data_IF_654431370054
#
_entry.id   IF_654431370054
#
_cell.length_a   1.000
_cell.length_b   1.000
_cell.length_c   1.000
_cell.angle_alpha   90.00
_cell.angle_beta   90.00
_cell.angle_gamma   90.00
#
_symmetry.space_group_name_H-M   'P 1'
#
loop_
_entity.id
_entity.type
_entity.pdbx_description
1 polymer ?
#
# COMPACT_ATOMS: atom_id res chain seq x y z
N UNK A 1 -3.05 19.36 -0.22
CA UNK A 1 -2.97 19.48 -1.44
C UNK A 1 -1.68 20.47 -1.81
N UNK A 2 -2.04 21.34 -1.59
CA UNK A 2 -0.59 22.70 -1.93
C UNK A 2 0.54 21.97 -1.65
N UNK A 3 1.00 21.77 -0.43
CA UNK A 3 2.22 21.30 -0.29
C UNK A 3 2.57 20.20 -1.52
N UNK A 4 1.75 19.16 -1.87
CA UNK A 4 2.16 17.89 -2.63
C UNK A 4 2.61 18.48 -3.74
N UNK A 5 1.65 19.59 -4.82
CA UNK A 5 2.01 20.12 -5.48
C UNK A 5 3.57 20.88 -5.67
N UNK A 6 3.48 21.70 -4.78
CA UNK A 6 4.95 22.27 -4.47
C UNK A 6 6.13 20.62 -4.22
N UNK A 7 6.06 19.90 -3.61
CA UNK A 7 6.99 18.22 -3.57
C UNK A 7 7.03 18.24 -5.06
N UNK A 8 6.05 18.04 -5.57
CA UNK A 8 6.07 17.48 -6.84
C UNK A 8 6.62 18.65 -8.07
N UNK A 9 6.64 20.00 -7.96
CA UNK A 9 7.17 20.87 -8.80
C UNK A 9 8.25 21.71 -8.99
N UNK A 10 9.00 20.71 -8.34
CA UNK A 10 10.71 21.12 -8.41
C UNK A 10 11.01 21.10 -10.36
N UNK A 11 11.91 22.37 -10.77
CA UNK A 11 12.59 22.25 -11.82
C UNK A 11 11.60 22.36 -12.81
N UNK A 12 10.07 21.86 -12.68
CA UNK A 12 9.13 22.87 -14.00
C UNK A 12 8.99 21.79 -15.12
N UNK A 13 9.97 20.51 -14.88
CA UNK A 13 9.60 19.73 -15.89
C UNK A 13 9.65 17.81 -15.47
N UNK A 14 8.18 17.43 -14.92
CA UNK A 14 8.32 16.90 -13.92
C UNK A 14 7.32 15.22 -14.94
N UNK A 15 7.95 14.11 -15.49
CA UNK A 15 6.89 12.96 -16.01
C UNK A 15 6.22 12.47 -14.51
N UNK A 16 5.00 12.25 -14.38
CA UNK A 16 4.41 11.62 -13.61
C UNK A 16 4.12 10.38 -13.39
N UNK A 17 4.17 10.00 -12.69
CA UNK A 17 3.58 8.15 -12.78
C UNK A 17 2.87 8.04 -11.49
N UNK A 18 1.50 7.51 -12.52
CA UNK A 18 0.78 7.20 -10.62
C UNK A 18 0.50 5.84 -10.82
N UNK A 19 0.03 5.07 -9.83
CA UNK A 19 -0.29 3.72 -9.77
C UNK A 19 -1.26 3.15 -8.50
N UNK A 20 -1.82 2.34 -8.88
CA UNK A 20 -2.83 2.36 -7.59
C UNK A 20 -2.83 0.23 -7.60
N UNK A 21 -3.15 0.29 -6.46
CA UNK A 21 -3.34 -1.53 -5.56
C UNK A 21 -4.93 -1.75 -5.50
N UNK A 22 -5.42 -2.32 -6.17
CA UNK A 22 -7.39 -2.04 -6.11
C UNK A 22 -7.65 -3.80 -5.96
N UNK A 23 -7.82 -4.37 -5.16
CA UNK A 23 -7.79 -4.00 -3.99
C UNK A 23 -6.24 -4.47 -3.41
N UNK A 24 -5.86 -3.56 -2.18
CA UNK A 24 -4.51 -3.78 -1.48
C UNK A 24 -4.97 -4.78 -0.85
N UNK A 25 -4.06 -5.94 -0.76
CA UNK A 25 -3.60 -7.16 -0.88
C UNK A 25 -3.69 -7.61 0.70
N UNK A 26 -4.48 -7.03 1.66
CA UNK A 26 -4.22 -7.58 3.08
C UNK A 26 -5.37 -8.93 3.47
N UNK A 27 -4.37 -9.96 4.03
CA UNK A 27 -5.00 -11.16 4.65
C UNK A 27 -5.80 -10.93 5.59
N UNK A 28 -6.76 -12.22 6.19
CA UNK A 28 -7.24 -12.10 7.47
C UNK A 28 -6.33 -12.03 8.56
N UNK A 29 -6.52 -11.37 9.75
CA UNK A 29 -5.87 -11.56 10.52
C UNK A 29 -4.65 -10.67 10.15
N UNK A 30 -4.29 -10.14 9.28
CA UNK A 30 -2.94 -9.34 8.79
C UNK A 30 -2.55 -8.21 9.12
N UNK A 31 -1.66 -7.89 9.88
CA UNK A 31 -1.04 -6.05 10.16
C UNK A 31 -0.61 -5.27 8.58
N UNK A 32 -0.29 -4.55 7.91
CA UNK A 32 -0.28 -3.47 7.48
C UNK A 32 1.61 -4.32 7.47
N UNK A 33 2.26 -4.16 8.75
CA UNK A 33 3.39 -4.26 8.50
C UNK A 33 3.72 -6.14 7.85
N UNK A 34 3.03 -6.82 7.94
CA UNK A 34 3.26 -7.95 7.55
C UNK A 34 2.95 -8.42 6.37
N UNK A 35 1.76 -7.78 5.87
CA UNK A 35 1.49 -7.22 4.13
C UNK A 35 2.56 -7.04 3.15
N UNK A 36 3.09 -5.45 4.07
CA UNK A 36 4.44 -4.56 3.37
C UNK A 36 5.84 -5.30 3.61
N UNK A 37 6.02 -6.31 4.28
CA UNK A 37 7.00 -6.99 4.55
C UNK A 37 7.01 -8.68 3.30
N UNK A 38 5.63 -8.99 3.30
CA UNK A 38 5.40 -9.89 2.24
C UNK A 38 5.36 -9.70 0.57
N UNK A 39 5.47 -8.24 0.76
CA UNK A 39 5.28 -7.70 -0.37
C UNK A 39 6.68 -7.32 -1.02
N UNK A 40 7.83 -7.05 0.01
CA UNK A 40 9.56 -7.06 -0.22
C UNK A 40 9.58 -5.78 -1.15
N UNK A 41 10.31 -6.17 -2.21
CA UNK A 41 10.59 -4.77 -2.49
C UNK A 41 10.17 -4.73 -4.12
N UNK A 42 8.94 -5.38 -4.39
CA UNK A 42 8.39 -5.56 -5.39
C UNK A 42 7.49 -3.95 -5.09
N UNK A 43 7.27 -3.37 -6.52
CA UNK A 43 6.55 -2.63 -6.20
C UNK A 43 4.76 -2.83 -6.06
N UNK A 44 4.03 -2.81 -4.90
CA UNK A 44 2.63 -3.09 -5.41
C UNK A 44 1.77 -2.76 -5.80
N UNK A 45 1.92 -1.44 -6.69
CA UNK A 45 1.00 -0.82 -6.98
C UNK A 45 1.38 -1.00 -8.80
N UNK A 46 0.00 -1.38 -9.83
CA UNK A 46 -0.30 -1.22 -10.93
C UNK A 46 -0.35 0.08 -11.56
N UNK A 47 0.61 0.83 -12.60
CA UNK A 47 0.88 1.50 -13.27
C UNK A 47 -0.76 1.95 -14.15
N UNK A 48 -1.03 2.96 -13.95
CA UNK A 48 -2.33 3.58 -14.08
C UNK A 48 -2.26 4.02 -15.89
N UNK A 49 -0.43 4.79 -16.28
CA UNK A 49 -0.53 5.15 -17.22
C UNK A 49 0.46 4.28 -18.15
N UNK A 50 -0.01 4.18 -19.55
CA UNK A 50 0.56 2.95 -20.26
C UNK A 50 2.32 3.22 -20.10
N UNK A 51 2.81 4.19 -19.94
CA UNK A 51 4.12 4.19 -19.83
C UNK A 51 4.70 3.54 -18.26
N UNK A 52 4.61 2.09 -18.31
CA UNK A 52 5.12 1.77 -16.89
C UNK A 52 6.40 2.55 -16.64
N UNK A 53 6.76 2.22 -15.19
CA UNK A 53 8.41 2.49 -15.05
C UNK A 53 9.64 2.20 -15.58
N UNK A 54 10.34 2.95 -16.47
CA UNK A 54 11.55 2.77 -17.44
C UNK A 54 11.97 2.10 -16.29
N UNK A 55 13.04 1.26 -16.28
CA UNK A 55 14.00 -0.13 -16.29
C UNK A 55 14.93 1.38 -15.84
N UNK A 56 15.65 1.42 -14.66
CA UNK A 56 16.82 2.53 -13.96
C UNK A 56 16.15 4.01 -13.59
N UNK A 57 15.07 4.18 -14.02
CA UNK A 57 14.51 5.52 -13.77
C UNK A 57 14.22 6.04 -11.90
N UNK A 58 15.03 6.93 -11.18
CA UNK A 58 15.11 6.78 -10.08
C UNK A 58 13.83 7.88 -9.48
N UNK A 59 13.00 7.70 -8.67
CA UNK A 59 11.85 8.39 -7.71
C UNK A 59 12.16 9.65 -7.58
N UNK A 60 12.11 11.07 -7.91
CA UNK A 60 12.60 11.81 -7.29
C UNK A 60 11.67 12.33 -6.02
N UNK A 61 9.93 12.16 -5.93
CA UNK A 61 9.46 12.54 -5.10
C UNK A 61 8.31 11.44 -5.16
N UNK A 62 7.29 11.00 -4.43
CA UNK A 62 6.50 10.38 -4.12
C UNK A 62 4.91 10.68 -2.99
N UNK A 63 3.86 10.41 -3.74
CA UNK A 63 3.08 10.56 -2.10
C UNK A 63 1.97 9.34 -2.73
N UNK A 64 2.00 8.79 -1.01
CA UNK A 64 1.10 7.40 -1.51
C UNK A 64 0.23 7.50 -0.23
N UNK A 65 -1.31 7.27 -0.34
CA UNK A 65 -2.25 7.05 0.36
C UNK A 65 -2.81 5.97 0.21
N UNK A 66 -2.85 5.41 1.26
CA UNK A 66 -3.95 4.11 1.53
C UNK A 66 -5.04 4.36 2.55
N UNK A 67 -6.17 3.32 2.10
CA UNK A 67 -7.41 3.88 2.00
C UNK A 67 -8.18 2.50 2.43
N UNK A 68 -9.22 3.04 3.80
CA UNK A 68 -10.25 1.74 4.00
C UNK A 68 -9.64 0.91 5.22
N UNK A 69 -8.46 0.93 4.96
CA UNK A 69 -8.07 -0.49 6.49
C UNK A 69 -8.27 0.14 7.88
N UNK A 70 -8.61 -0.72 8.22
CA UNK A 70 -9.41 -0.72 9.89
C UNK A 70 -7.86 -0.53 10.99
N UNK A 71 -7.78 0.38 12.31
CA UNK A 71 -7.22 0.70 12.43
C UNK A 71 -6.54 -0.32 13.23
N UNK A 72 -7.15 -1.12 13.92
CA UNK A 72 -6.64 -2.72 14.34
C UNK A 72 -5.45 -2.62 13.47
N UNK A 73 -5.40 -3.11 12.19
CA UNK A 73 -4.06 -3.44 11.30
C UNK A 73 -3.54 -2.29 10.91
N UNK A 74 -3.34 -1.66 11.32
CA UNK A 74 -2.42 -0.36 11.25
C UNK A 74 -0.84 -0.92 11.53
N UNK A 75 -0.65 -1.39 12.58
CA UNK A 75 0.57 -1.44 13.19
C UNK A 75 0.51 -3.29 13.55
N UNK A 76 1.76 -3.47 14.20
CA UNK A 76 1.92 -4.43 14.56
C UNK A 76 1.19 -5.01 15.88
N UNK A 77 0.21 -6.52 16.34
CA UNK A 77 0.16 -6.72 17.66
C UNK A 77 0.79 -7.74 18.07
N UNK A 78 2.08 -7.37 18.03
CA UNK A 78 3.03 -8.42 18.84
C UNK A 78 2.67 -8.44 20.04
N UNK A 79 2.92 -10.04 20.54
CA UNK A 79 3.19 -9.92 22.09
C UNK A 79 4.59 -9.69 22.85
N UNK A 80 4.12 -8.66 23.61
CA UNK A 80 5.51 -8.37 24.45
C UNK A 80 6.74 -9.42 24.62
N UNK A 81 7.87 -9.08 24.27
CA UNK A 81 8.74 -9.85 24.29
C UNK A 81 9.25 -10.74 23.07
N UNK A 82 7.97 -10.90 22.12
CA UNK A 82 8.62 -11.27 20.41
C UNK A 82 9.35 -10.98 20.02
N UNK A 83 10.35 -11.54 19.11
CA UNK A 83 11.12 -10.77 18.56
C UNK A 83 10.61 -10.21 17.43
N UNK A 84 10.70 -9.29 16.93
CA UNK A 84 10.58 -7.96 15.78
C UNK A 84 10.69 -8.77 14.53
N UNK A 85 9.44 -8.84 13.57
CA UNK A 85 10.03 -9.83 12.48
C UNK A 85 10.49 -8.79 11.29
N UNK A 86 10.53 -7.53 11.36
CA UNK A 86 11.43 -6.43 10.56
C UNK A 86 10.56 -5.53 11.44
N UNK A 87 11.69 -4.59 10.78
CA UNK A 87 11.50 -2.83 11.19
C UNK A 87 10.21 -2.07 11.39
N UNK A 88 9.23 -2.54 10.27
CA UNK A 88 8.06 -2.18 9.91
C UNK A 88 6.89 -2.72 11.20
N UNK A 89 7.58 -3.73 11.94
CA UNK A 89 7.00 -3.96 13.12
C UNK A 89 7.09 -3.01 14.31
N UNK A 90 7.99 -2.10 14.43
CA UNK A 90 8.40 -1.32 15.55
C UNK A 90 7.66 -0.08 15.47
N UNK A 91 7.18 0.16 14.26
CA UNK A 91 6.66 1.34 14.16
C UNK A 91 5.56 1.34 14.60
N UNK A 92 5.09 2.89 15.32
CA UNK A 92 3.68 3.35 16.45
C UNK A 92 2.49 3.59 15.39
N UNK A 93 2.42 3.82 14.35
CA UNK A 93 1.69 4.16 12.93
C UNK A 93 1.53 3.71 11.91
N UNK A 94 0.40 3.08 11.59
CA UNK A 94 0.38 2.89 10.19
C UNK A 94 1.11 4.30 9.11
N UNK A 95 1.16 5.29 9.19
CA UNK A 95 1.36 6.56 8.32
C UNK A 95 3.30 6.23 8.70
N UNK A 96 3.40 5.74 9.65
CA UNK A 96 5.25 5.31 10.23
C UNK A 96 5.56 3.60 9.06
N UNK A 97 4.89 3.35 9.84
CA UNK A 97 4.70 1.81 8.99
C UNK A 97 4.87 2.12 7.54
N UNK A 98 4.16 2.43 6.93
CA UNK A 98 3.93 3.19 5.06
C UNK A 98 5.40 3.80 4.92
N UNK A 99 5.81 5.13 5.92
CA UNK A 99 6.80 6.33 5.63
C UNK A 99 8.04 5.28 5.55
N UNK A 100 8.21 3.95 6.43
CA UNK A 100 9.60 3.52 6.14
C UNK A 100 9.66 2.12 5.29
N UNK A 101 8.57 2.08 5.12
CA UNK A 101 8.81 1.06 3.54
C UNK A 101 8.90 1.49 2.28
N UNK A 102 8.23 2.82 2.65
CA UNK A 102 8.76 3.60 1.12
C UNK A 102 10.36 4.07 1.18
N UNK A 103 10.41 4.55 2.54
CA UNK A 103 12.22 4.62 2.50
C UNK A 103 13.23 3.44 2.26
N UNK A 104 12.31 2.05 2.25
CA UNK A 104 13.05 1.03 1.59
C UNK A 104 13.22 1.06 0.11
N UNK A 105 11.92 1.10 0.02
CA UNK A 105 11.88 0.76 -1.29
C UNK A 105 12.76 1.94 -2.46
N UNK A 106 12.73 3.56 -1.96
CA UNK A 106 13.23 4.35 -2.77
C UNK A 106 14.19 5.53 -1.59
N UNK A 107 15.30 5.26 -1.21
CA UNK A 107 16.25 5.89 -0.30
C UNK A 107 16.27 7.38 -0.63
N UNK A 108 16.59 7.49 -1.67
CA UNK A 108 16.58 8.66 -2.16
C UNK A 108 15.18 9.91 -2.32
N UNK A 109 14.43 9.39 -2.57
CA UNK A 109 12.72 9.85 -2.63
C UNK A 109 12.65 10.44 -1.94
N UNK A 110 11.84 11.53 -1.74
CA UNK A 110 11.00 12.44 -0.69
C UNK A 110 9.90 11.91 -0.64
N UNK A 111 9.57 11.00 0.34
CA UNK A 111 8.16 10.30 0.29
C UNK A 111 6.76 11.32 1.38
N UNK A 112 6.13 11.24 1.38
CA UNK A 112 4.69 11.40 1.56
C UNK A 112 3.79 10.60 1.93
N UNK A 113 3.33 9.67 2.74
CA UNK A 113 2.71 8.88 3.34
C UNK A 113 1.25 9.15 4.28
N UNK A 114 0.45 8.57 3.30
CA UNK A 114 -1.23 8.93 4.40
C UNK A 114 -1.86 7.89 4.60
N UNK A 115 -2.77 7.92 5.72
CA UNK A 115 -3.95 6.47 6.21
C UNK A 115 -4.82 6.77 5.88
N UNK A 116 -5.78 6.68 5.27
CA UNK A 116 -7.31 7.29 5.64
C UNK A 116 -8.47 5.78 5.63
N UNK A 117 -9.01 6.53 6.89
CA UNK A 117 -10.20 5.23 7.35
C UNK A 117 -11.26 5.08 6.15
N UNK A 118 -11.42 6.47 5.73
CA UNK A 118 -12.42 6.28 4.43
C UNK A 118 -12.43 5.30 3.60
N UNK A 119 -12.89 4.07 3.32
CA UNK A 119 -12.61 4.25 1.90
C UNK A 119 -12.85 4.11 0.50
N UNK A 120 -12.39 3.59 -0.46
CA UNK A 120 -12.99 4.69 -1.60
C UNK A 120 -14.48 3.71 -2.17
N UNK A 121 -15.70 4.28 -1.99
CA UNK A 121 -16.76 3.95 -2.19
C UNK A 121 -16.68 2.95 -3.89
N UNK A 122 -17.66 2.06 -4.30
CA UNK A 122 -17.86 2.07 -5.40
C UNK A 122 -19.22 1.64 -5.34
N UNK A 123 -20.15 2.30 -6.49
CA UNK A 123 -21.71 2.68 -6.38
C UNK A 123 -22.12 1.46 -7.73
N UNK A 124 -23.09 0.92 -7.34
CA UNK A 124 -23.53 0.23 -8.60
C UNK A 124 -24.19 1.47 -9.40
N UNK A 125 -24.05 1.00 -11.14
CA UNK A 125 -23.72 -0.19 -11.79
C UNK A 125 -22.27 -0.09 -12.17
N UNK A 126 -21.68 -0.73 -11.05
CA UNK A 126 -19.86 -0.35 -11.71
C UNK A 126 -19.93 -2.35 -12.09
N UNK A 127 -19.01 -2.66 -13.08
CA UNK A 127 -19.30 -4.30 -13.35
C UNK A 127 -18.66 -4.85 -12.08
N UNK A 128 -18.56 -6.45 -12.17
CA UNK A 128 -18.00 -7.39 -11.58
C UNK A 128 -16.47 -7.39 -11.56
N UNK A 129 -16.08 -6.25 -11.37
CA UNK A 129 -13.99 -5.76 -11.66
C UNK A 129 -13.53 -7.08 -10.96
N UNK A 130 -14.07 -7.44 -9.25
CA UNK A 130 -13.28 -7.90 -8.58
C UNK A 130 -13.86 -9.57 -8.78
N UNK A 131 -12.47 -10.16 -7.95
CA UNK A 131 -12.62 -11.82 -7.89
C UNK A 131 -13.46 -12.35 -6.72
N UNK A 132 -14.08 -13.48 -6.60
CA UNK A 132 -15.09 -13.69 -5.70
C UNK A 132 -14.27 -14.34 -4.92
N UNK A 133 -12.89 -14.15 -4.74
CA UNK A 133 -11.94 -14.20 -3.69
C UNK A 133 -12.10 -13.45 -2.46
N UNK A 134 -12.92 -12.05 -2.88
CA UNK A 134 -12.92 -10.72 -2.22
C UNK A 134 -13.84 -10.80 -1.53
N UNK A 135 -13.55 -10.14 -0.35
CA UNK A 135 -14.92 -9.76 0.57
C UNK A 135 -15.88 -8.42 0.23
N UNK A 136 -16.91 -8.30 0.76
CA UNK A 136 -17.23 -7.50 0.33
C UNK A 136 -16.80 -6.00 0.76
N UNK A 137 -15.92 -6.01 2.06
CA UNK A 137 -14.99 -4.98 2.25
C UNK A 137 -13.76 -4.91 1.76
N UNK A 138 -13.62 -5.11 0.80
CA UNK A 138 -12.19 -5.59 -0.22
C UNK A 138 -11.06 -6.30 0.60
N UNK A 139 -11.12 -7.09 1.28
CA UNK A 139 -9.98 -7.86 1.97
C UNK A 139 -9.69 -9.00 0.82
N UNK A 140 -8.97 -9.48 0.64
CA UNK A 140 -8.49 -11.21 -0.08
C UNK A 140 -9.30 -12.17 1.57
N UNK A 141 -10.02 -13.21 1.43
CA UNK A 141 -10.12 -14.39 1.68
C UNK A 141 -8.91 -15.39 1.46
N UNK A 142 -8.81 -16.01 2.69
CA UNK A 142 -8.07 -17.38 2.58
C UNK A 142 -8.94 -17.89 1.47
N UNK A 143 -8.12 -18.60 0.61
CA UNK A 143 -8.38 -19.79 0.04
C UNK A 143 -8.92 -20.94 0.80
N UNK A 144 -9.84 -21.63 0.87
CA UNK A 144 -10.37 -22.70 1.84
C UNK A 144 -9.44 -23.47 0.40
N UNK A 145 -8.22 -24.59 1.57
CA UNK A 145 -7.53 -25.07 0.90
C UNK A 145 -8.56 -26.19 0.36
N UNK A 146 -8.94 -26.84 -0.90
CA UNK A 146 -9.79 -27.47 -1.54
C UNK A 146 -9.75 -28.68 -0.73
N UNK A 147 -10.68 -28.90 0.07
CA UNK A 147 -11.33 -30.39 0.94
C UNK A 147 -12.14 -30.77 -0.69
N UNK A 148 -10.99 -31.24 -1.54
CA UNK A 148 -11.11 -32.28 -2.62
C UNK A 148 -11.12 -33.86 -2.29
N UNK A 149 -12.21 -34.52 -2.11
CA UNK A 149 -12.08 -35.88 -1.94
C UNK A 149 -10.89 -36.36 -2.77
#
# INVERSE_FOLDING_TARGET
>A
MVHLADMLNFSGKKVVTAGASIPFPLGPSQSLPDTLMQLGVATPWTPLSACGDPSGTHCFAQSVVLRGLDKACHTSRLTPGTPLPSLLHACSTGEEVLAQYLQQQQPRARSSSHLLLTPCKVVPPYPCLFSSSLSPQGLVLDNATGAGM
#
